data_IF_383571487220
#
_entry.id   IF_383571487220
#
_cell.length_a   1.000
_cell.length_b   1.000
_cell.length_c   1.000
_cell.angle_alpha   90.00
_cell.angle_beta   90.00
_cell.angle_gamma   90.00
#
_symmetry.space_group_name_H-M   'P 1'
#
loop_
_entity.id
_entity.type
_entity.pdbx_description
1 polymer ?
#
# COMPACT_ATOMS: atom_id res chain seq x y z
N UNK A 1 -6.28 -4.26 5.99
CA UNK A 1 -5.75 -4.04 6.92
C UNK A 1 -4.37 -3.37 6.56
N UNK A 2 -4.03 -1.77 6.82
CA UNK A 2 -2.96 -1.18 6.05
C UNK A 2 -2.25 -0.95 7.79
N UNK A 3 -1.09 -1.76 8.08
CA UNK A 3 -0.21 -1.33 9.09
C UNK A 3 0.18 -0.18 9.52
N UNK A 4 0.03 0.65 10.82
CA UNK A 4 0.13 1.59 11.03
C UNK A 4 1.70 1.70 11.33
N UNK A 5 2.81 2.29 11.26
CA UNK A 5 4.55 2.15 11.41
C UNK A 5 4.54 3.60 12.03
N UNK A 6 4.79 3.18 13.13
CA UNK A 6 5.09 4.01 14.52
C UNK A 6 5.99 5.07 14.17
N UNK A 7 6.31 6.87 14.25
CA UNK A 7 6.86 7.53 14.30
C UNK A 7 7.90 7.50 15.44
N UNK A 8 9.39 7.15 15.46
CA UNK A 8 10.35 7.08 15.88
C UNK A 8 10.45 8.93 16.07
N UNK A 9 10.78 9.55 16.94
CA UNK A 9 10.97 10.89 17.91
C UNK A 9 11.75 10.72 18.61
N UNK A 10 13.34 11.26 17.52
CA UNK A 10 14.56 11.13 18.36
C UNK A 10 15.05 13.01 18.10
N UNK A 11 14.94 13.72 18.84
CA UNK A 11 15.66 15.19 19.18
C UNK A 11 16.86 14.59 19.86
N UNK A 12 18.08 15.26 18.66
CA UNK A 12 19.55 15.24 19.39
C UNK A 12 20.06 16.17 18.70
N UNK A 13 20.57 17.65 19.22
CA UNK A 13 21.87 18.02 18.98
C UNK A 13 22.40 19.00 17.92
N UNK A 14 21.74 20.00 17.99
CA UNK A 14 22.72 21.22 16.73
C UNK A 14 24.22 21.44 17.19
N UNK A 15 24.96 20.59 17.30
CA UNK A 15 26.18 21.32 16.88
C UNK A 15 26.20 22.46 16.15
N UNK A 16 26.86 23.67 16.89
CA UNK A 16 27.27 24.50 16.37
C UNK A 16 29.26 24.68 16.19
N UNK A 17 29.65 24.42 15.25
CA UNK A 17 30.96 24.07 14.88
C UNK A 17 31.86 25.72 14.95
N UNK A 18 32.23 26.11 16.20
CA UNK A 18 33.11 27.30 15.92
C UNK A 18 34.89 26.61 16.13
N UNK A 19 35.45 26.51 14.80
CA UNK A 19 36.93 26.22 15.23
C UNK A 19 37.64 27.61 14.90
N UNK A 20 37.99 28.04 15.85
CA UNK A 20 39.42 28.69 16.29
C UNK A 20 40.60 27.90 16.32
N UNK A 21 41.36 28.24 14.93
CA UNK A 21 42.73 27.46 14.89
C UNK A 21 43.41 28.51 16.02
N UNK A 22 44.08 27.42 17.03
CA UNK A 22 45.12 28.15 18.54
C UNK A 22 46.06 28.32 17.61
N UNK A 23 46.90 29.48 17.44
CA UNK A 23 48.50 29.66 17.29
C UNK A 23 49.29 29.38 17.77
N UNK A 24 49.90 28.24 18.07
CA UNK A 24 51.08 27.75 18.86
C UNK A 24 51.95 27.14 18.16
N UNK A 25 53.33 27.91 17.66
CA UNK A 25 54.89 27.39 17.50
C UNK A 25 55.25 28.68 17.73
N UNK A 26 56.35 28.18 19.42
CA UNK A 26 57.30 28.62 19.54
C UNK A 26 58.64 27.80 18.94
N UNK A 27 59.52 28.01 18.44
CA UNK A 27 60.65 27.71 17.94
C UNK A 27 61.94 28.58 18.28
N UNK A 28 62.84 28.82 18.30
CA UNK A 28 64.02 29.78 19.10
C UNK A 28 64.74 29.19 18.05
N UNK A 29 65.91 29.31 17.45
CA UNK A 29 67.59 29.86 16.93
C UNK A 29 67.65 30.68 15.86
N UNK A 30 68.24 31.55 15.09
CA UNK A 30 69.63 31.76 15.89
C UNK A 30 69.91 33.42 15.65
N UNK A 31 70.74 34.04 16.48
CA UNK A 31 71.34 35.63 16.17
C UNK A 31 72.15 35.59 16.17
N UNK A 32 73.42 35.41 15.39
CA UNK A 32 74.40 35.17 15.85
C UNK A 32 74.95 37.06 16.03
N UNK A 33 76.11 36.85 17.27
CA UNK A 33 76.88 37.50 17.33
C UNK A 33 77.95 38.73 16.57
N UNK A 34 77.81 39.43 15.66
CA UNK A 34 78.91 39.91 15.13
C UNK A 34 79.11 41.55 15.27
N UNK A 35 80.01 41.41 16.68
CA UNK A 35 80.68 42.41 16.79
C UNK A 35 81.17 44.03 16.13
N UNK A 36 80.58 44.92 16.27
CA UNK A 36 81.29 45.94 14.82
C UNK A 36 80.82 47.35 14.41
N UNK A 37 80.29 48.22 15.15
CA UNK A 37 80.91 49.79 15.17
C UNK A 37 80.53 50.86 15.92
N UNK A 38 81.09 50.98 16.59
CA UNK A 38 81.18 51.92 17.57
C UNK A 38 81.41 53.30 16.73
N UNK A 39 80.58 53.69 15.81
CA UNK A 39 80.01 55.29 15.40
C UNK A 39 79.23 55.94 16.17
N UNK A 40 80.03 56.68 17.18
CA UNK A 40 79.43 58.54 17.68
C UNK A 40 78.58 58.68 16.76
N UNK A 41 77.41 58.81 16.46
CA UNK A 41 76.39 59.15 16.80
C UNK A 41 76.00 59.69 18.14
N UNK A 42 75.95 60.64 18.83
CA UNK A 42 75.78 60.95 20.08
C UNK A 42 74.92 61.94 19.86
N UNK A 43 73.17 61.39 19.04
CA UNK A 43 72.36 62.40 19.20
C UNK A 43 71.88 61.91 20.87
N UNK A 44 72.21 62.69 22.00
CA UNK A 44 71.35 63.13 23.15
C UNK A 44 70.05 62.98 22.92
N UNK A 45 69.29 62.13 22.54
CA UNK A 45 67.81 61.78 22.27
C UNK A 45 67.48 62.58 23.92
N UNK A 46 66.98 63.83 23.80
CA UNK A 46 66.12 63.86 24.78
C UNK A 46 65.34 63.51 25.89
N UNK A 47 66.14 62.83 27.36
CA UNK A 47 65.34 62.16 27.93
C UNK A 47 64.27 62.65 28.26
N UNK A 48 63.89 63.17 28.26
CA UNK A 48 62.55 64.18 28.33
C UNK A 48 61.42 63.57 27.43
N UNK A 49 62.61 63.51 25.59
CA UNK A 49 62.05 63.07 24.79
C UNK A 49 60.84 61.46 25.14
N UNK A 50 62.06 60.73 24.91
CA UNK A 50 61.71 59.40 25.34
C UNK A 50 60.81 59.25 26.99
N UNK A 51 61.14 60.09 27.32
CA UNK A 51 59.62 59.97 29.08
C UNK A 51 58.56 60.74 28.43
N UNK A 52 58.30 61.43 27.42
CA UNK A 52 57.31 62.04 26.94
C UNK A 52 56.78 61.09 25.95
N UNK A 53 57.17 59.91 25.04
CA UNK A 53 56.84 59.01 24.59
C UNK A 53 55.96 58.26 25.59
N UNK A 54 56.60 57.94 26.32
CA UNK A 54 56.79 56.89 27.53
C UNK A 54 55.11 57.04 28.11
N UNK A 55 54.83 58.53 28.22
CA UNK A 55 53.38 58.77 29.16
C UNK A 55 52.36 59.11 28.23
N UNK A 56 52.66 59.22 26.36
CA UNK A 56 51.76 58.84 25.60
C UNK A 56 51.45 57.79 25.60
N UNK A 57 52.35 56.54 25.51
CA UNK A 57 51.87 55.33 25.32
C UNK A 57 50.74 54.56 27.38
N UNK A 58 51.46 55.06 27.67
CA UNK A 58 50.37 54.98 29.23
C UNK A 58 49.19 55.53 28.99
N UNK A 59 48.98 57.31 28.74
CA UNK A 59 48.16 57.83 28.27
C UNK A 59 46.75 56.79 27.07
N UNK A 60 47.06 56.27 26.58
CA UNK A 60 46.68 56.05 25.35
C UNK A 60 46.32 54.53 25.70
N UNK A 61 47.08 53.61 26.27
CA UNK A 61 46.49 52.59 27.32
C UNK A 61 45.48 52.76 27.88
N UNK A 62 45.64 53.73 29.19
CA UNK A 62 44.52 54.29 29.73
C UNK A 62 43.61 54.51 29.10
N UNK A 63 43.65 55.25 27.88
CA UNK A 63 42.25 55.47 27.23
C UNK A 63 41.52 54.19 26.57
N UNK A 64 42.21 53.40 26.08
CA UNK A 64 41.92 52.27 25.55
C UNK A 64 41.18 51.14 26.61
N UNK A 65 41.51 51.30 27.82
CA UNK A 65 40.90 50.64 28.71
C UNK A 65 39.91 51.37 29.28
N UNK A 66 39.64 52.39 29.27
CA UNK A 66 38.71 53.47 29.86
C UNK A 66 37.67 52.47 28.51
N UNK A 67 37.80 53.05 27.24
CA UNK A 67 36.34 52.54 26.17
C UNK A 67 36.36 51.19 26.54
N UNK A 68 37.10 50.25 26.94
CA UNK A 68 36.89 48.57 26.55
C UNK A 68 35.69 48.37 28.19
N UNK A 69 36.47 49.20 29.15
CA UNK A 69 35.28 49.24 30.22
C UNK A 69 33.84 49.55 30.21
N UNK A 70 33.79 51.05 29.32
CA UNK A 70 32.46 51.20 28.90
C UNK A 70 31.81 50.23 27.61
N UNK A 71 32.65 49.59 26.89
CA UNK A 71 32.39 49.02 25.90
C UNK A 71 31.40 47.12 26.51
N UNK A 72 32.17 47.01 27.84
CA UNK A 72 31.95 46.30 28.53
C UNK A 72 30.75 46.23 29.15
N UNK A 73 30.59 47.14 29.73
CA UNK A 73 29.67 47.44 30.55
C UNK A 73 27.71 47.80 29.78
N UNK A 74 28.22 48.30 28.31
CA UNK A 74 27.35 48.51 27.33
C UNK A 74 26.55 47.18 27.33
N UNK A 75 27.30 46.18 26.88
CA UNK A 75 27.38 45.20 26.61
C UNK A 75 26.88 43.82 27.98
N UNK A 76 27.06 44.23 28.58
CA UNK A 76 26.06 43.85 30.09
C UNK A 76 24.85 44.14 30.21
N UNK A 77 24.92 45.82 29.97
CA UNK A 77 23.47 45.92 30.05
C UNK A 77 22.66 45.63 28.97
N UNK A 78 22.95 46.03 27.91
CA UNK A 78 22.27 45.01 26.46
C UNK A 78 21.85 44.06 26.73
N UNK A 79 22.60 43.04 27.50
CA UNK A 79 22.41 41.27 27.86
C UNK A 79 21.15 41.30 28.51
N UNK A 80 21.43 42.27 29.81
CA UNK A 80 20.22 42.17 30.82
C UNK A 80 18.65 42.76 30.14
N UNK A 81 18.98 43.94 29.09
CA UNK A 81 17.56 44.41 28.58
C UNK A 81 16.78 43.31 27.82
N UNK A 82 18.16 42.57 27.15
CA UNK A 82 17.16 41.52 26.07
C UNK A 82 16.38 40.44 26.85
N UNK A 83 16.77 40.13 28.04
CA UNK A 83 16.66 39.08 28.66
C UNK A 83 15.32 39.51 29.78
N UNK A 84 15.44 41.07 29.83
CA UNK A 84 14.30 41.65 30.59
C UNK A 84 13.12 42.02 29.32
N UNK A 85 13.27 42.10 28.23
CA UNK A 85 12.26 42.34 26.73
C UNK A 85 11.76 41.06 27.19
N UNK A 86 12.45 39.59 27.05
CA UNK A 86 12.21 38.30 27.08
C UNK A 86 11.61 37.84 27.66
N UNK A 87 11.77 38.43 29.59
CA UNK A 87 10.92 38.06 30.65
C UNK A 87 9.53 38.92 30.33
N UNK A 88 9.43 39.80 30.00
CA UNK A 88 8.42 40.67 29.55
C UNK A 88 7.19 39.90 28.70
N UNK A 89 7.77 39.68 27.26
CA UNK A 89 7.12 38.68 26.37
C UNK A 89 6.07 37.50 26.89
N UNK A 90 7.08 37.17 28.25
CA UNK A 90 6.64 35.61 28.69
C UNK A 90 5.41 36.11 29.41
N UNK A 91 5.31 36.99 30.70
CA UNK A 91 4.79 37.39 31.66
C UNK A 91 3.79 37.77 30.81
N UNK A 92 4.01 38.53 29.95
CA UNK A 92 2.53 38.86 29.04
C UNK A 92 1.63 37.75 28.66
N UNK A 93 2.14 37.00 28.07
CA UNK A 93 1.77 35.64 27.10
C UNK A 93 2.01 35.32 25.52
N UNK A 94 3.08 36.68 25.33
CA UNK A 94 3.11 37.22 23.92
C UNK A 94 4.17 36.12 23.44
N UNK A 95 4.83 35.35 24.16
CA UNK A 95 6.24 34.69 24.17
C UNK A 95 6.13 33.46 22.88
N UNK A 96 6.59 33.97 21.32
CA UNK A 96 5.97 32.73 20.35
C UNK A 96 6.58 31.67 20.20
N UNK A 97 8.08 31.79 21.41
CA UNK A 97 8.59 29.93 21.99
C UNK A 97 7.67 29.17 22.07
N UNK A 98 6.12 29.53 22.58
CA UNK A 98 5.61 29.16 23.66
C UNK A 98 4.36 29.03 22.85
N UNK A 99 3.85 30.28 22.15
CA UNK A 99 2.92 30.36 21.23
C UNK A 99 2.19 29.52 20.05
N UNK A 100 3.80 29.44 19.36
CA UNK A 100 3.67 28.73 17.57
C UNK A 100 3.48 26.85 17.59
N UNK A 101 4.12 26.43 19.09
CA UNK A 101 3.66 24.85 19.70
C UNK A 101 2.33 25.35 20.13
N UNK A 102 1.71 25.92 20.49
CA UNK A 102 0.26 26.01 21.00
C UNK A 102 -0.56 25.66 20.21
N UNK A 103 -0.25 26.55 19.11
CA UNK A 103 -1.05 26.95 17.75
C UNK A 103 -0.93 25.77 16.80
N UNK A 104 0.17 25.13 16.96
CA UNK A 104 -0.16 23.88 15.78
C UNK A 104 -0.45 22.61 16.77
N UNK A 105 -0.55 22.62 17.87
CA UNK A 105 -0.65 21.25 18.92
C UNK A 105 -2.77 21.78 18.63
N UNK A 106 -3.45 22.49 18.84
CA UNK A 106 -4.41 23.41 18.15
C UNK A 106 -5.34 22.66 17.60
N UNK A 107 -4.47 22.89 16.35
CA UNK A 107 -4.39 22.41 15.06
C UNK A 107 -4.50 21.41 14.18
N UNK A 108 -3.24 20.34 15.39
CA UNK A 108 -3.36 18.96 15.16
C UNK A 108 -4.84 18.36 15.90
N UNK A 109 -4.91 18.88 16.55
CA UNK A 109 -6.15 18.50 17.91
C UNK A 109 -7.72 18.28 16.65
N UNK A 110 -7.46 19.50 16.08
CA UNK A 110 -9.03 19.97 15.05
C UNK A 110 -8.68 18.58 14.05
N UNK A 111 -7.65 18.70 13.51
CA UNK A 111 -7.69 17.65 12.39
C UNK A 111 -7.71 16.45 13.28
N UNK A 112 -7.02 15.68 14.09
CA UNK A 112 -7.69 14.73 14.45
C UNK A 112 -8.88 14.21 14.91
N UNK A 113 -9.67 15.16 15.31
CA UNK A 113 -11.13 15.58 15.58
C UNK A 113 -12.38 15.24 14.50
N UNK A 114 -11.97 15.75 12.95
CA UNK A 114 -12.19 15.84 12.11
C UNK A 114 -11.89 14.65 10.93
N UNK A 115 -11.00 14.32 10.99
CA UNK A 115 -10.40 12.62 10.58
C UNK A 115 -11.41 11.47 11.33
N UNK A 116 -11.26 11.73 12.91
CA UNK A 116 -12.43 10.99 13.50
C UNK A 116 -13.44 10.69 13.14
N UNK A 117 -14.02 11.98 12.79
CA UNK A 117 -15.26 12.42 12.19
C UNK A 117 -15.89 11.76 10.97
N UNK A 118 -14.92 11.60 9.77
CA UNK A 118 -15.08 11.07 8.74
C UNK A 118 -14.57 9.91 9.45
N UNK A 119 -13.95 9.06 9.40
CA UNK A 119 -13.65 7.86 9.68
C UNK A 119 -15.12 7.25 10.49
N UNK A 120 -15.59 7.48 11.34
CA UNK A 120 -17.00 7.21 12.05
C UNK A 120 -17.87 6.88 10.65
N UNK A 121 -18.13 8.37 9.70
CA UNK A 121 -18.96 8.17 8.93
C UNK A 121 -19.09 7.08 7.34
N UNK A 122 -17.89 7.09 7.52
CA UNK A 122 -17.45 5.71 6.53
C UNK A 122 -17.66 4.71 7.04
N UNK A 123 -17.50 4.48 8.39
CA UNK A 123 -17.24 3.01 8.99
C UNK A 123 -18.97 2.78 9.24
N UNK A 124 -20.00 3.59 9.80
CA UNK A 124 -21.21 3.75 9.44
C UNK A 124 -21.78 3.57 7.93
N UNK A 125 -21.88 4.11 7.03
CA UNK A 125 -21.82 3.73 5.75
C UNK A 125 -21.08 2.22 5.03
N UNK A 126 -19.85 1.69 5.55
CA UNK A 126 -19.58 0.88 5.29
C UNK A 126 -20.83 -0.42 5.83
N UNK A 127 -20.81 -0.40 7.09
CA UNK A 127 -21.80 -1.27 7.98
C UNK A 127 -23.02 -1.11 7.31
N UNK A 128 -23.45 -0.22 6.54
CA UNK A 128 -25.00 -0.46 6.02
C UNK A 128 -25.20 -1.58 4.58
N UNK A 129 -23.69 -0.63 4.09
CA UNK A 129 -23.79 -0.79 2.76
C UNK A 129 -23.55 -2.74 2.86
N UNK A 130 -22.80 -3.46 3.87
CA UNK A 130 -22.77 -4.58 4.63
C UNK A 130 -24.03 -5.26 4.15
N UNK A 131 -24.87 -5.01 5.18
CA UNK A 131 -25.98 -4.95 5.60
C UNK A 131 -26.97 -5.23 4.37
N UNK A 132 -27.52 -4.22 3.89
CA UNK A 132 -27.85 -4.21 2.19
C UNK A 132 -27.61 -5.32 1.41
N UNK A 133 -26.25 -5.83 1.34
CA UNK A 133 -25.36 -6.74 0.37
C UNK A 133 -25.75 -8.22 1.15
N UNK A 134 -25.90 -8.62 2.20
CA UNK A 134 -26.38 -9.66 2.78
C UNK A 134 -27.77 -9.65 2.62
N UNK A 135 -28.63 -8.61 3.35
CA UNK A 135 -30.20 -9.00 3.04
C UNK A 135 -30.96 -8.97 1.16
N UNK A 136 -29.73 -8.65 0.39
CA UNK A 136 -29.85 -9.35 -1.50
C UNK A 136 -29.56 -10.66 -1.26
N UNK A 137 -28.00 -10.37 -0.86
CA UNK A 137 -27.67 -11.98 -0.93
C UNK A 137 -28.45 -13.25 -0.08
N UNK A 138 -29.00 -12.94 0.94
CA UNK A 138 -29.84 -13.74 1.78
C UNK A 138 -31.39 -14.06 0.81
N UNK A 139 -32.04 -12.67 0.24
CA UNK A 139 -33.02 -12.55 -0.70
C UNK A 139 -33.06 -13.68 -1.88
N UNK A 140 -31.66 -13.54 -2.63
CA UNK A 140 -31.13 -14.06 -3.97
C UNK A 140 -31.49 -15.83 -3.77
N UNK A 141 -30.77 -16.20 -2.29
CA UNK A 141 -30.62 -17.44 -1.72
C UNK A 141 -31.67 -18.01 -1.97
N UNK A 142 -32.27 -17.31 -1.36
CA UNK A 142 -34.04 -18.20 -0.71
C UNK A 142 -34.65 -18.01 -2.26
N UNK A 143 -34.74 -17.38 -2.98
CA UNK A 143 -35.33 -16.95 -4.41
C UNK A 143 -35.00 -18.84 -5.14
N UNK A 144 -33.80 -18.71 -5.11
CA UNK A 144 -32.88 -19.71 -5.63
C UNK A 144 -33.02 -21.13 -5.05
N UNK A 145 -32.95 -21.33 -4.00
CA UNK A 145 -33.56 -22.89 -3.50
C UNK A 145 -34.72 -23.08 -3.55
N UNK A 146 -35.69 -21.98 -3.53
CA UNK A 146 -37.65 -22.17 -3.41
C UNK A 146 -37.47 -22.48 -5.30
N UNK A 147 -36.61 -21.88 -5.71
CA UNK A 147 -36.81 -22.38 -7.25
C UNK A 147 -36.36 -24.04 -7.53
N UNK A 148 -34.62 -24.02 -6.73
CA UNK A 148 -34.27 -25.09 -6.56
C UNK A 148 -35.45 -26.76 -5.99
N UNK A 149 -36.11 -26.23 -5.21
CA UNK A 149 -37.03 -27.38 -4.13
C UNK A 149 -38.13 -27.65 -5.38
N UNK A 150 -38.95 -26.75 -6.14
CA UNK A 150 -39.83 -26.94 -7.15
C UNK A 150 -39.35 -27.69 -8.05
N UNK A 151 -38.73 -27.41 -8.91
CA UNK A 151 -37.97 -28.40 -9.59
C UNK A 151 -38.10 -29.91 -9.21
N UNK A 152 -36.85 -29.76 -8.43
CA UNK A 152 -36.82 -31.20 -7.56
C UNK A 152 -37.96 -31.68 -7.43
N UNK A 153 -38.97 -31.27 -6.94
CA UNK A 153 -40.09 -31.78 -7.02
C UNK A 153 -41.30 -32.11 -8.26
N UNK A 154 -40.85 -31.26 -9.07
CA UNK A 154 -41.56 -31.71 -10.33
C UNK A 154 -40.50 -32.74 -11.58
N UNK A 155 -39.08 -32.76 -11.02
CA UNK A 155 -38.49 -34.10 -11.53
C UNK A 155 -38.94 -35.22 -11.03
N UNK A 156 -39.32 -35.32 -9.53
CA UNK A 156 -39.75 -36.90 -9.01
C UNK A 156 -41.01 -37.19 -9.76
N UNK A 157 -41.52 -36.24 -9.61
CA UNK A 157 -42.92 -36.21 -9.97
C UNK A 157 -43.06 -37.24 -11.75
N UNK A 158 -42.23 -36.33 -12.58
CA UNK A 158 -41.77 -37.07 -14.19
C UNK A 158 -41.74 -38.29 -14.00
N UNK A 159 -40.24 -38.13 -12.72
CA UNK A 159 -40.05 -39.67 -12.49
C UNK A 159 -41.17 -41.11 -12.62
N UNK A 160 -41.78 -40.43 -11.29
CA UNK A 160 -42.67 -41.27 -10.82
C UNK A 160 -43.91 -41.25 -12.04
N UNK A 161 -44.71 -40.47 -12.68
CA UNK A 161 -45.38 -40.45 -13.87
C UNK A 161 -44.36 -41.66 -15.05
N UNK A 162 -43.29 -41.31 -15.24
CA UNK A 162 -42.77 -42.54 -16.21
C UNK A 162 -42.37 -44.06 -15.80
N UNK A 163 -42.28 -44.30 -14.36
CA UNK A 163 -42.40 -45.41 -13.45
C UNK A 163 -43.32 -46.26 -14.04
N UNK A 164 -44.69 -45.06 -13.86
CA UNK A 164 -45.71 -45.74 -13.46
C UNK A 164 -46.17 -46.10 -15.36
N UNK A 165 -45.72 -45.16 -16.29
CA UNK A 165 -45.82 -45.50 -17.42
C UNK A 165 -45.56 -46.83 -18.13
N UNK A 166 -44.09 -47.32 -17.54
CA UNK A 166 -43.50 -48.30 -18.09
C UNK A 166 -44.08 -49.38 -17.53
N UNK A 167 -44.56 -49.68 -16.14
CA UNK A 167 -45.25 -50.57 -15.60
C UNK A 167 -46.12 -50.86 -16.36
N UNK A 168 -47.06 -49.68 -16.59
CA UNK A 168 -48.20 -50.45 -17.16
C UNK A 168 -47.97 -50.54 -18.70
N UNK A 169 -46.89 -50.15 -19.39
CA UNK A 169 -46.13 -50.87 -20.88
C UNK A 169 -46.01 -52.28 -20.50
N UNK A 170 -45.21 -52.49 -19.08
CA UNK A 170 -44.62 -54.01 -18.92
C UNK A 170 -45.91 -54.82 -19.06
N UNK A 171 -47.05 -54.60 -18.13
CA UNK A 171 -48.11 -55.11 -18.09
C UNK A 171 -49.18 -55.99 -19.41
N UNK A 172 -48.89 -54.61 -20.25
CA UNK A 172 -49.36 -54.87 -21.57
C UNK A 172 -48.65 -55.64 -22.35
N UNK A 173 -47.59 -55.75 -22.02
CA UNK A 173 -46.37 -56.60 -23.00
C UNK A 173 -46.39 -57.69 -22.64
N UNK A 174 -46.65 -58.05 -21.08
CA UNK A 174 -46.74 -59.48 -20.33
C UNK A 174 -47.78 -60.01 -20.81
N UNK A 175 -48.98 -59.40 -20.91
CA UNK A 175 -50.56 -60.29 -21.46
C UNK A 175 -50.35 -60.28 -22.33
N UNK A 176 -49.89 -59.60 -23.29
CA UNK A 176 -49.93 -59.71 -24.91
C UNK A 176 -49.03 -60.92 -24.83
N UNK A 177 -47.79 -61.42 -24.70
CA UNK A 177 -46.94 -62.59 -24.50
C UNK A 177 -47.74 -63.69 -24.25
N UNK A 178 -48.32 -63.75 -22.77
CA UNK A 178 -49.29 -64.69 -22.20
C UNK A 178 -50.78 -64.89 -23.34
N UNK A 179 -50.92 -63.95 -23.74
CA UNK A 179 -52.11 -64.19 -24.70
C UNK A 179 -51.76 -64.89 -26.29
N UNK A 180 -50.58 -64.67 -26.79
CA UNK A 180 -49.42 -65.00 -28.05
C UNK A 180 -49.33 -66.50 -27.53
N UNK A 181 -49.22 -66.91 -26.42
CA UNK A 181 -48.70 -68.32 -26.21
C UNK A 181 -50.06 -69.12 -25.92
N UNK A 182 -51.12 -68.62 -25.53
CA UNK A 182 -52.15 -69.42 -25.50
C UNK A 182 -52.96 -69.51 -27.04
N UNK A 183 -52.76 -68.70 -28.40
CA UNK A 183 -52.95 -68.69 -29.58
C UNK A 183 -52.04 -69.26 -30.55
N UNK A 184 -50.65 -69.74 -29.86
CA UNK A 184 -49.98 -70.74 -30.87
C UNK A 184 -50.05 -71.86 -31.04
N UNK A 185 -50.59 -72.69 -29.87
CA UNK A 185 -51.39 -73.56 -29.90
C UNK A 185 -52.69 -74.48 -30.80
N UNK A 186 -52.81 -73.11 -31.85
CA UNK A 186 -53.86 -73.37 -32.81
C UNK A 186 -53.94 -73.24 -34.33
N UNK A 187 -52.63 -72.89 -34.78
CA UNK A 187 -52.40 -72.68 -36.14
C UNK A 187 -50.67 -73.34 -36.33
N UNK A 188 -50.77 -74.39 -37.12
CA UNK A 188 -49.93 -75.01 -38.05
C UNK A 188 -51.43 -75.72 -39.38
N UNK A 189 -51.59 -74.31 -40.27
CA UNK A 189 -52.01 -75.18 -41.35
C UNK A 189 -51.87 -74.10 -42.24
N UNK A 190 -51.63 -74.15 -43.23
CA UNK A 190 -51.08 -73.20 -45.24
C UNK A 190 -50.71 -72.05 -44.85
N UNK A 191 -49.42 -72.70 -45.76
CA UNK A 191 -48.31 -71.65 -46.28
C UNK A 191 -49.08 -71.36 -47.65
N UNK A 192 -48.17 -69.60 -47.83
CA UNK A 192 -48.28 -69.56 -49.14
C UNK A 192 -47.23 -68.09 -49.52
N UNK A 193 -46.32 -68.20 -50.28
CA UNK A 193 -45.24 -67.26 -49.97
C UNK A 193 -45.14 -66.00 -51.16
N UNK A 194 -45.27 -64.87 -50.17
CA UNK A 194 -44.93 -63.88 -51.23
C UNK A 194 -44.27 -62.37 -50.24
N UNK A 195 -42.92 -62.40 -49.77
CA UNK A 195 -42.86 -60.64 -49.34
C UNK A 195 -41.12 -60.83 -49.97
N UNK A 196 -41.09 -59.57 -51.07
CA UNK A 196 -40.03 -58.91 -51.18
C UNK A 196 -38.93 -59.04 -50.04
N UNK A 197 -37.29 -59.50 -51.18
CA UNK A 197 -36.38 -59.05 -50.42
C UNK A 197 -36.02 -57.59 -50.13
N UNK A 198 -36.36 -57.34 -48.55
CA UNK A 198 -35.17 -56.18 -48.21
C UNK A 198 -33.86 -56.64 -47.65
N UNK A 199 -33.17 -57.09 -48.59
CA UNK A 199 -31.84 -57.00 -47.60
C UNK A 199 -31.71 -56.47 -46.13
N UNK A 200 -31.12 -56.62 -45.30
CA UNK A 200 -30.30 -56.50 -44.54
C UNK A 200 -29.61 -55.25 -44.40
N UNK A 201 -28.96 -54.55 -43.11
CA UNK A 201 -28.39 -53.26 -43.36
C UNK A 201 -26.84 -54.70 -43.53
N UNK A 202 -25.66 -54.02 -44.27
CA UNK A 202 -24.41 -54.94 -44.43
C UNK A 202 -23.20 -53.89 -43.21
N UNK A 203 -23.37 -55.12 -42.55
CA UNK A 203 -22.52 -55.10 -41.61
C UNK A 203 -20.90 -55.12 -42.46
N UNK A 204 -20.07 -53.93 -43.23
CA UNK A 204 -19.08 -53.79 -43.37
C UNK A 204 -17.99 -54.10 -41.92
N UNK A 205 -17.43 -54.93 -42.65
CA UNK A 205 -16.36 -56.12 -41.40
C UNK A 205 -14.90 -55.82 -42.61
N UNK A 206 -14.37 -54.39 -42.10
CA UNK A 206 -13.44 -54.03 -42.57
C UNK A 206 -12.93 -52.61 -42.25
N UNK A 207 -11.23 -52.32 -41.97
CA UNK A 207 -10.78 -51.05 -41.71
C UNK A 207 -11.23 -49.77 -42.33
N UNK A 208 -12.22 -48.88 -41.54
CA UNK A 208 -13.25 -47.79 -42.04
C UNK A 208 -12.36 -46.61 -41.66
N UNK A 209 -12.22 -45.87 -42.68
CA UNK A 209 -11.84 -44.20 -41.89
C UNK A 209 -13.10 -43.35 -41.70
N UNK A 210 -13.03 -42.87 -40.56
CA UNK A 210 -13.89 -42.42 -39.61
C UNK A 210 -13.28 -40.84 -39.97
N UNK A 211 -14.32 -40.36 -40.31
CA UNK A 211 -14.69 -39.16 -41.02
C UNK A 211 -14.92 -38.34 -39.92
N UNK A 212 -15.53 -38.45 -38.94
CA UNK A 212 -15.99 -37.83 -37.66
C UNK A 212 -14.96 -38.33 -36.57
N UNK A 213 -14.88 -36.97 -36.00
CA UNK A 213 -14.69 -37.51 -34.68
C UNK A 213 -15.48 -37.38 -33.70
N UNK A 214 -14.90 -38.35 -32.76
CA UNK A 214 -16.13 -38.15 -31.60
C UNK A 214 -16.37 -37.60 -31.02
N UNK A 215 -17.86 -37.30 -30.18
CA UNK A 215 -18.01 -36.25 -29.18
C UNK A 215 -17.02 -35.56 -28.59
N UNK A 216 -16.31 -36.80 -27.59
CA UNK A 216 -15.18 -36.45 -26.44
C UNK A 216 -14.26 -35.81 -27.30
N UNK A 217 -13.66 -36.28 -28.19
CA UNK A 217 -12.56 -35.47 -28.58
C UNK A 217 -13.16 -34.09 -29.47
N UNK A 218 -14.58 -33.81 -29.68
CA UNK A 218 -14.64 -32.44 -30.28
C UNK A 218 -15.09 -31.09 -29.11
N UNK A 219 -15.31 -32.48 -27.77
CA UNK A 219 -15.17 -31.69 -26.00
C UNK A 219 -14.03 -31.11 -26.20
N UNK A 220 -12.83 -32.22 -25.94
CA UNK A 220 -11.91 -31.50 -25.70
C UNK A 220 -11.11 -30.47 -26.35
N UNK A 221 -11.22 -30.95 -27.65
CA UNK A 221 -10.79 -29.63 -28.56
C UNK A 221 -11.37 -28.34 -28.33
N UNK A 222 -12.78 -28.52 -28.20
CA UNK A 222 -13.47 -26.90 -27.87
C UNK A 222 -13.26 -26.70 -26.64
N UNK A 223 -13.07 -27.18 -25.47
CA UNK A 223 -11.84 -26.84 -24.38
C UNK A 223 -10.34 -26.51 -24.73
N UNK A 224 -9.77 -27.04 -25.40
CA UNK A 224 -8.23 -26.45 -25.80
C UNK A 224 -8.16 -25.08 -26.68
N UNK A 225 -9.50 -25.16 -27.41
CA UNK A 225 -9.23 -23.35 -28.26
C UNK A 225 -9.89 -22.54 -27.03
N UNK A 226 -10.87 -22.64 -26.28
CA UNK A 226 -11.18 -21.67 -25.22
C UNK A 226 -10.68 -21.19 -23.99
N UNK A 227 -9.42 -22.46 -23.66
CA UNK A 227 -7.93 -21.94 -23.27
C UNK A 227 -7.12 -21.26 -24.12
N UNK A 228 -6.91 -21.43 -24.90
CA UNK A 228 -6.29 -20.35 -25.75
C UNK A 228 -6.33 -19.52 -26.13
N UNK A 229 -8.12 -19.06 -26.29
CA UNK A 229 -8.11 -17.73 -26.56
C UNK A 229 -8.30 -16.88 -25.30
N UNK A 230 -8.45 -17.70 -23.88
CA UNK A 230 -8.50 -16.98 -22.62
C UNK A 230 -6.46 -16.33 -22.50
N UNK A 231 -5.63 -17.22 -22.82
CA UNK A 231 -4.46 -17.04 -22.86
C UNK A 231 -4.19 -16.03 -23.84
N UNK A 232 -4.51 -15.97 -25.25
CA UNK A 232 -4.57 -14.37 -26.05
C UNK A 232 -4.75 -13.37 -25.27
N UNK A 233 -6.17 -13.04 -25.03
CA UNK A 233 -6.60 -12.12 -24.50
C UNK A 233 -5.77 -11.70 -23.44
N UNK A 234 -5.18 -12.52 -22.12
CA UNK A 234 -4.26 -12.13 -21.45
C UNK A 234 -3.08 -11.44 -21.69
N UNK A 235 -2.37 -12.19 -22.95
CA UNK A 235 -0.98 -11.36 -23.61
C UNK A 235 -1.52 -10.26 -24.53
N UNK A 236 -2.87 -9.83 -24.55
CA UNK A 236 -3.09 -8.63 -25.38
C UNK A 236 -3.24 -7.48 -24.19
N UNK A 237 -4.01 -7.90 -23.13
CA UNK A 237 -4.31 -7.08 -22.13
C UNK A 237 -2.65 -6.45 -20.80
N UNK A 238 -1.38 -7.24 -21.66
CA UNK A 238 -0.02 -7.22 -20.97
C UNK A 238 0.58 -6.36 -22.01
N UNK A 239 -0.02 -5.95 -23.32
CA UNK A 239 0.98 -5.20 -24.37
C UNK A 239 0.52 -3.82 -24.48
N UNK A 240 -0.36 -3.55 -23.67
CA UNK A 240 -1.03 -1.70 -23.30
C UNK A 240 -0.79 -2.00 -22.32
#
# INVERSE_FOLDING_TARGET
MPSVKECNNDSEGEEMDQETPESDKSSNEDSDSSSGSEEDDSSEMDEEDCERRRSECIDDMADLERQFMHLKEQLYLERANQIEAKLEEVKMGRAPEYLQPLEDLQDNMRIRIEVAGILREMKLKNIKRKHQAEEIAAFQNFESERALLRDSIRCELEEKIRRLEEDRNSIDITSDLWSEQVTHKKSRRKADPMTDRRKKPVTVSGPYIVYMLRENEILEDWTAIRKALKVARQKNDLLV
#
